data_IF_524123352482
#
_entry.id   IF_524123352482
#
_cell.length_a   1.000
_cell.length_b   1.000
_cell.length_c   1.000
_cell.angle_alpha   90.00
_cell.angle_beta   90.00
_cell.angle_gamma   90.00
#
_symmetry.space_group_name_H-M   'P 1'
#
loop_
_entity.id
_entity.type
_entity.pdbx_description
1 polymer ?
#
# COMPACT_ATOMS: atom_id res chain seq x y z
N UNK A 1 -38.04 -44.43 -56.85
CA UNK A 1 -38.65 -44.74 -55.23
C UNK A 1 -38.08 -43.46 -54.71
N UNK A 2 -38.88 -42.76 -54.41
CA UNK A 2 -38.63 -41.36 -54.46
C UNK A 2 -38.68 -40.85 -52.78
N UNK A 3 -37.89 -40.17 -52.16
CA UNK A 3 -38.21 -40.20 -50.91
C UNK A 3 -37.84 -38.77 -50.72
N UNK A 4 -39.29 -38.21 -49.84
CA UNK A 4 -39.64 -36.89 -49.49
C UNK A 4 -38.84 -36.30 -48.16
N UNK A 5 -38.10 -35.59 -48.00
CA UNK A 5 -37.29 -35.45 -46.59
C UNK A 5 -38.17 -33.84 -46.35
N UNK A 6 -39.09 -34.03 -45.16
CA UNK A 6 -40.05 -32.95 -44.45
C UNK A 6 -38.94 -32.25 -43.85
N UNK A 7 -38.78 -30.31 -44.30
CA UNK A 7 -38.40 -29.65 -43.54
C UNK A 7 -38.93 -29.05 -42.11
N UNK A 8 -38.23 -29.22 -41.14
CA UNK A 8 -38.93 -28.86 -39.55
C UNK A 8 -38.08 -27.52 -39.57
N UNK A 9 -38.74 -26.66 -39.67
CA UNK A 9 -38.31 -25.42 -39.34
C UNK A 9 -38.75 -25.60 -37.15
N UNK A 10 -37.34 -25.43 -36.84
CA UNK A 10 -37.21 -25.31 -34.96
C UNK A 10 -37.18 -23.84 -34.80
N UNK A 11 -38.29 -23.35 -34.46
CA UNK A 11 -38.74 -21.95 -33.53
C UNK A 11 -37.92 -21.61 -32.27
N UNK A 12 -37.14 -21.26 -32.45
CA UNK A 12 -36.02 -21.06 -31.31
C UNK A 12 -36.40 -20.04 -30.40
N UNK A 13 -37.61 -20.19 -29.27
CA UNK A 13 -38.07 -19.00 -28.33
C UNK A 13 -36.58 -18.53 -27.47
N UNK A 14 -36.11 -17.77 -27.50
CA UNK A 14 -34.95 -17.17 -26.82
C UNK A 14 -35.80 -16.57 -25.38
N UNK A 15 -35.69 -17.53 -24.54
CA UNK A 15 -36.22 -16.99 -23.19
C UNK A 15 -35.07 -16.00 -22.77
N UNK A 16 -35.67 -14.94 -22.39
CA UNK A 16 -34.95 -13.50 -21.76
C UNK A 16 -34.26 -14.28 -20.23
N UNK A 17 -32.45 -14.45 -20.64
CA UNK A 17 -32.22 -14.75 -19.65
C UNK A 17 -32.24 -14.23 -18.40
N UNK A 18 -32.58 -14.50 -17.24
CA UNK A 18 -32.52 -13.68 -16.16
C UNK A 18 -31.03 -13.52 -15.47
N UNK A 19 -30.30 -14.08 -15.42
CA UNK A 19 -28.54 -13.77 -15.87
C UNK A 19 -27.92 -12.52 -16.26
N UNK A 20 -28.63 -11.67 -16.90
CA UNK A 20 -28.24 -10.37 -17.79
C UNK A 20 -28.53 -9.16 -16.72
N UNK A 21 -29.47 -9.67 -15.70
CA UNK A 21 -29.55 -8.43 -14.65
C UNK A 21 -28.57 -8.39 -13.71
N UNK A 22 -27.94 -9.72 -13.52
CA UNK A 22 -26.68 -9.72 -12.38
C UNK A 22 -25.80 -9.02 -12.43
N UNK A 23 -25.58 -9.23 -14.05
CA UNK A 23 -24.35 -8.71 -14.63
C UNK A 23 -24.12 -7.46 -14.70
N UNK A 24 -25.09 -6.45 -15.15
CA UNK A 24 -25.27 -4.80 -15.30
C UNK A 24 -25.23 -4.37 -13.79
N UNK A 25 -25.66 -4.94 -12.71
CA UNK A 25 -25.74 -4.56 -11.39
C UNK A 25 -24.01 -4.75 -10.94
N UNK A 26 -23.78 -5.59 -11.26
CA UNK A 26 -21.98 -5.93 -10.79
C UNK A 26 -21.28 -4.43 -10.83
N UNK A 27 -21.62 -4.69 -12.38
CA UNK A 27 -20.61 -3.76 -13.17
C UNK A 27 -20.68 -1.84 -12.75
N UNK A 28 -22.08 -1.69 -12.50
CA UNK A 28 -22.22 -0.50 -12.02
C UNK A 28 -21.67 -0.16 -10.29
N UNK A 29 -21.88 -0.91 -9.77
CA UNK A 29 -21.07 -0.96 -7.89
C UNK A 29 -20.00 -0.83 -8.02
N UNK A 30 -19.36 -2.05 -9.10
CA UNK A 30 -17.71 -2.33 -9.17
C UNK A 30 -17.20 -0.59 -9.93
N UNK A 31 -17.75 0.42 -10.37
CA UNK A 31 -17.61 1.39 -10.71
C UNK A 31 -17.47 2.51 -9.90
N UNK A 32 -18.38 2.36 -9.02
CA UNK A 32 -18.58 3.38 -8.10
C UNK A 32 -17.55 2.64 -6.97
N UNK A 33 -17.31 2.10 -6.33
CA UNK A 33 -16.60 1.81 -5.38
C UNK A 33 -14.92 2.28 -6.18
N UNK A 34 -14.40 1.81 -6.95
CA UNK A 34 -13.17 2.30 -7.93
C UNK A 34 -13.27 3.84 -7.23
N UNK A 35 -14.24 4.51 -7.88
CA UNK A 35 -14.31 5.91 -7.94
C UNK A 35 -14.74 6.38 -6.29
N UNK A 36 -14.67 5.38 -5.12
CA UNK A 36 -15.10 5.92 -3.97
C UNK A 36 -13.76 5.82 -3.26
N UNK A 37 -13.26 4.62 -3.85
CA UNK A 37 -11.52 4.56 -2.91
C UNK A 37 -10.83 5.25 -3.93
N UNK A 38 -10.23 5.62 -4.95
CA UNK A 38 -9.63 6.69 -5.52
C UNK A 38 -10.06 7.79 -4.97
N UNK A 39 -11.08 8.56 -5.04
CA UNK A 39 -11.28 9.81 -4.06
C UNK A 39 -11.22 10.19 -2.84
N UNK A 40 -10.87 8.37 -1.81
CA UNK A 40 -10.85 8.47 -0.84
C UNK A 40 -9.10 8.48 -0.35
N UNK A 41 -8.38 7.71 -1.65
CA UNK A 41 -7.09 7.71 -1.07
C UNK A 41 -6.15 9.21 -1.72
N UNK A 42 -6.99 9.74 -2.90
CA UNK A 42 -6.73 10.70 -3.45
C UNK A 42 -6.76 12.38 -2.45
N UNK A 43 -8.18 12.56 -1.87
CA UNK A 43 -8.34 13.51 -0.28
C UNK A 43 -7.54 12.87 0.67
N UNK A 44 -7.01 11.76 1.22
CA UNK A 44 -6.16 11.55 2.34
C UNK A 44 -4.79 11.97 1.86
N UNK A 45 -4.29 11.82 0.55
CA UNK A 45 -3.11 12.67 0.01
C UNK A 45 -2.82 13.47 -0.12
N UNK A 46 -3.74 14.48 -0.24
CA UNK A 46 -4.10 15.72 0.10
C UNK A 46 -3.88 16.47 1.23
N UNK A 47 -4.67 16.04 2.21
CA UNK A 47 -4.54 16.20 3.44
C UNK A 47 -3.03 15.95 4.08
N UNK A 48 -2.74 15.21 3.66
CA UNK A 48 -0.97 14.53 4.23
C UNK A 48 -0.14 15.52 3.47
N UNK A 49 -0.52 15.94 2.15
CA UNK A 49 0.54 16.83 1.51
C UNK A 49 0.25 18.42 2.38
N UNK A 50 -1.03 18.93 2.57
CA UNK A 50 -1.50 19.95 3.31
C UNK A 50 -0.64 20.28 4.27
N UNK A 51 -1.10 19.02 5.41
CA UNK A 51 -0.53 19.09 7.18
C UNK A 51 1.34 19.13 6.48
N UNK A 52 2.00 18.16 6.21
CA UNK A 52 3.14 18.58 5.66
C UNK A 52 3.68 19.49 5.46
N UNK A 53 2.74 20.20 4.57
CA UNK A 53 3.60 21.48 3.79
C UNK A 53 3.24 23.07 5.12
N UNK A 54 1.90 22.70 5.91
CA UNK A 54 2.07 23.54 6.67
C UNK A 54 3.11 23.83 7.54
N UNK A 55 3.62 22.14 8.12
CA UNK A 55 4.56 21.99 9.06
C UNK A 55 6.04 22.06 8.02
N UNK A 56 6.39 22.50 7.24
CA UNK A 56 7.26 22.22 6.20
C UNK A 56 7.53 23.73 6.90
N UNK A 57 6.66 24.73 6.74
CA UNK A 57 6.64 26.54 6.92
C UNK A 57 6.91 26.26 8.34
N UNK A 58 6.20 26.13 9.64
CA UNK A 58 6.29 25.97 10.63
C UNK A 58 7.32 25.65 11.51
N UNK A 59 8.41 24.87 10.85
CA UNK A 59 9.38 24.01 11.20
C UNK A 59 10.56 25.39 10.61
N UNK A 60 10.34 25.58 9.19
CA UNK A 60 11.01 27.02 8.89
C UNK A 60 11.04 28.46 9.73
N UNK A 61 10.00 28.87 10.69
CA UNK A 61 9.89 29.87 11.54
C UNK A 61 10.68 29.13 12.82
N UNK A 62 10.02 27.66 13.05
CA UNK A 62 10.97 28.21 14.70
C UNK A 62 12.36 26.83 14.52
N UNK A 63 13.47 27.23 13.53
CA UNK A 63 15.10 26.81 13.74
C UNK A 63 15.64 26.67 15.24
N UNK A 64 15.51 25.47 15.59
CA UNK A 64 16.06 24.93 16.74
C UNK A 64 17.77 24.90 15.97
N UNK A 65 19.03 25.42 17.12
CA UNK A 65 20.21 25.39 16.69
C UNK A 65 20.23 24.43 17.29
N UNK A 66 21.04 23.26 15.99
CA UNK A 66 21.35 21.69 16.79
C UNK A 66 23.18 21.92 16.40
N UNK A 67 23.63 21.63 18.00
CA UNK A 67 25.08 22.01 18.09
C UNK A 67 25.91 21.11 16.73
N UNK A 68 25.28 20.00 16.32
CA UNK A 68 25.73 18.81 15.70
C UNK A 68 25.38 18.93 13.96
N UNK A 69 26.63 18.97 13.08
CA UNK A 69 26.33 19.50 11.91
C UNK A 69 25.29 17.68 11.71
N UNK A 70 26.22 16.62 12.17
CA UNK A 70 25.25 15.71 11.39
C UNK A 70 23.91 15.63 11.76
N UNK A 71 23.65 15.47 12.93
CA UNK A 71 22.22 15.76 13.39
C UNK A 71 21.39 16.55 12.64
N UNK A 72 21.68 17.60 12.08
CA UNK A 72 21.11 18.61 11.36
C UNK A 72 20.57 18.47 9.99
N UNK A 73 21.22 17.72 9.18
CA UNK A 73 21.17 16.89 8.02
C UNK A 73 20.03 15.47 8.13
N UNK A 74 20.06 14.46 9.09
CA UNK A 74 19.16 14.00 9.30
C UNK A 74 17.50 14.28 9.55
N UNK A 75 17.45 15.29 10.36
CA UNK A 75 16.54 15.56 10.79
C UNK A 75 15.72 16.65 9.62
N UNK A 76 16.60 17.09 8.67
CA UNK A 76 16.27 17.75 7.42
C UNK A 76 16.10 16.85 6.30
N UNK A 77 16.11 15.49 6.55
CA UNK A 77 15.71 14.47 5.22
C UNK A 77 14.53 13.47 5.58
N UNK A 78 14.90 13.08 7.14
CA UNK A 78 13.72 12.40 7.70
C UNK A 78 11.91 12.61 7.39
N UNK A 79 12.25 14.10 7.56
CA UNK A 79 10.11 14.18 6.86
C UNK A 79 9.78 13.91 5.66
N UNK A 80 11.42 14.17 4.45
CA UNK A 80 10.80 13.54 3.01
C UNK A 80 10.38 12.18 2.87
N UNK A 81 11.48 11.54 3.64
CA UNK A 81 11.37 9.96 3.64
C UNK A 81 9.97 9.05 4.11
N UNK A 82 9.63 9.70 5.31
CA UNK A 82 8.01 9.47 5.62
C UNK A 82 7.72 9.90 5.00
N UNK A 83 7.07 10.90 4.66
CA UNK A 83 6.34 11.77 3.40
C UNK A 83 6.34 10.53 2.36
N UNK A 84 7.05 10.17 1.64
CA UNK A 84 7.14 8.99 0.71
C UNK A 84 6.79 7.52 0.99
N UNK A 85 7.37 7.68 2.13
CA UNK A 85 6.70 6.02 2.62
C UNK A 85 5.30 5.91 3.04
N UNK A 86 4.25 7.15 3.42
CA UNK A 86 3.01 7.25 3.61
C UNK A 86 2.31 7.29 1.73
N UNK A 87 3.02 7.96 1.49
CA UNK A 87 2.47 8.24 -0.36
C UNK A 87 2.50 7.02 -1.05
N UNK A 88 3.86 5.80 -1.24
CA UNK A 88 3.50 4.54 -1.13
C UNK A 88 2.31 3.21 -0.66
N UNK A 89 2.75 3.84 0.52
CA UNK A 89 1.33 3.46 1.58
C UNK A 89 -0.19 3.28 1.33
N UNK A 90 -0.30 4.61 0.86
CA UNK A 90 -1.47 5.36 0.55
C UNK A 90 -2.03 4.62 -1.02
N UNK A 91 -0.47 4.40 -2.02
CA UNK A 91 -1.37 3.59 -3.11
C UNK A 91 -1.27 2.15 -3.06
N UNK A 92 -0.81 1.21 -2.32
CA UNK A 92 -0.70 0.18 -2.07
C UNK A 92 -1.97 -0.06 -1.49
N UNK A 93 -2.42 0.82 -0.40
CA UNK A 93 -3.90 0.60 0.19
C UNK A 93 -4.73 0.60 -0.94
N UNK A 94 -4.78 1.81 -1.52
CA UNK A 94 -5.57 2.12 -2.52
C UNK A 94 -6.14 0.64 -3.95
N UNK A 95 -4.83 0.30 -3.89
CA UNK A 95 -4.18 -0.88 -4.82
C UNK A 95 -5.63 -2.39 -4.25
N UNK A 96 -4.97 -2.47 -3.04
CA UNK A 96 -5.25 -3.78 -2.48
C UNK A 96 -6.98 -3.35 -1.80
N UNK A 97 -7.13 -2.60 -1.19
CA UNK A 97 -8.49 -2.48 -1.47
C UNK A 97 -9.48 -2.36 -2.44
N UNK A 98 -9.21 -2.19 -4.11
CA UNK A 98 -9.46 -2.15 -4.94
C UNK A 98 -9.87 -3.75 -5.70
N UNK A 99 -8.70 -4.57 -4.98
CA UNK A 99 -8.09 -5.96 -5.77
C UNK A 99 -9.08 -6.92 -4.78
N UNK A 100 -8.96 -6.60 -3.08
CA UNK A 100 -10.26 -7.06 -2.45
C UNK A 100 -11.54 -6.96 -2.59
N UNK A 101 -12.39 -5.92 -3.49
CA UNK A 101 -13.50 -5.81 -3.68
C UNK A 101 -13.79 -6.07 -5.13
N UNK A 102 -12.87 -6.33 -5.90
CA UNK A 102 -12.72 -7.46 -7.15
C UNK A 102 -13.04 -8.52 -7.22
N UNK A 103 -12.32 -9.19 -6.13
CA UNK A 103 -12.21 -10.98 -5.38
C UNK A 103 -13.48 -10.85 -4.70
N UNK A 104 -14.29 -9.95 -3.92
CA UNK A 104 -15.77 -10.39 -3.09
C UNK A 104 -16.40 -10.29 -4.27
N UNK A 105 -16.46 -9.38 -4.98
CA UNK A 105 -17.55 -9.33 -6.09
C UNK A 105 -17.73 -10.54 -7.04
N UNK A 106 -16.70 -10.86 -7.72
CA UNK A 106 -16.57 -11.63 -8.69
C UNK A 106 -15.93 -13.13 -8.31
N UNK A 107 -15.84 -13.08 -7.16
CA UNK A 107 -15.33 -14.90 -6.51
C UNK A 107 -14.59 -15.02 -7.43
N UNK A 108 -13.24 -14.72 -7.94
CA UNK A 108 -12.22 -14.87 -9.04
C UNK A 108 -11.03 -14.65 -8.66
N UNK A 109 -10.93 -14.86 -7.23
CA UNK A 109 -9.32 -14.94 -6.44
C UNK A 109 -8.56 -16.27 -7.10
N UNK A 110 -7.37 -15.82 -7.72
CA UNK A 110 -6.67 -17.33 -7.97
C UNK A 110 -6.20 -18.11 -7.03
N UNK A 111 -5.36 -17.79 -6.09
CA UNK A 111 -5.63 -18.91 -4.74
C UNK A 111 -5.99 -18.22 -3.56
N UNK A 112 -6.25 -18.67 -2.03
CA UNK A 112 -6.62 -18.52 -1.09
C UNK A 112 -5.05 -17.89 -0.52
N UNK A 113 -4.38 -18.13 -1.13
CA UNK A 113 -3.00 -17.56 -0.07
C UNK A 113 -2.70 -16.00 -1.19
N UNK A 114 -3.18 -16.30 -2.30
CA UNK A 114 -3.51 -14.32 -3.07
C UNK A 114 -4.21 -13.48 -1.97
N UNK A 115 -5.84 -13.99 -2.07
CA UNK A 115 -6.41 -13.17 -0.76
C UNK A 115 -5.93 -13.01 0.12
N UNK A 116 -5.07 -14.15 1.15
CA UNK A 116 -4.93 -13.57 2.50
C UNK A 116 -3.51 -12.89 2.02
N UNK A 117 -2.73 -12.84 1.43
CA UNK A 117 -1.40 -12.04 1.14
C UNK A 117 -1.78 -10.49 0.74
N UNK A 118 -2.80 -10.18 0.42
CA UNK A 118 -3.29 -8.79 0.15
C UNK A 118 -3.95 -8.15 0.87
N UNK A 119 -4.73 -8.94 1.80
CA UNK A 119 -5.26 -8.59 3.18
C UNK A 119 -4.18 -8.57 4.30
N UNK A 120 -2.84 -9.05 4.09
CA UNK A 120 -2.33 -8.38 4.83
C UNK A 120 -1.33 -7.09 4.55
N UNK A 121 -1.60 -7.13 3.57
CA UNK A 121 -0.90 -5.83 2.00
C UNK A 121 -1.60 -4.88 2.55
N UNK A 122 -2.68 -4.92 2.96
CA UNK A 122 -3.67 -4.36 2.76
C UNK A 122 -3.63 -3.56 4.75
N UNK A 123 -3.24 -4.38 5.43
CA UNK A 123 -3.47 -4.34 7.20
C UNK A 123 -2.25 -3.36 6.84
N UNK A 124 -0.75 -4.12 6.36
CA UNK A 124 0.26 -3.16 6.76
C UNK A 124 0.04 -1.91 6.31
N UNK A 125 -0.85 -1.66 5.22
CA UNK A 125 -0.61 -0.24 4.65
C UNK A 125 -1.64 0.74 5.92
N UNK A 126 -2.49 0.15 6.22
CA UNK A 126 -3.18 0.54 6.77
C UNK A 126 -2.62 0.98 8.24
N UNK A 127 -1.67 0.09 8.84
CA UNK A 127 -0.58 0.05 10.01
C UNK A 127 0.24 1.24 9.51
N UNK A 128 0.68 1.31 8.34
CA UNK A 128 1.98 2.22 8.44
C UNK A 128 1.26 3.62 8.31
N UNK A 129 0.56 3.69 7.48
CA UNK A 129 -0.70 5.36 7.27
C UNK A 129 -1.02 5.70 8.70
N UNK A 130 -1.35 5.03 9.79
CA UNK A 130 -2.10 5.34 10.95
C UNK A 130 -0.35 5.55 11.77
N UNK A 131 0.37 4.62 11.57
CA UNK A 131 1.49 5.08 12.96
C UNK A 131 2.93 5.75 12.17
N UNK A 132 3.13 6.19 11.16
CA UNK A 132 3.45 7.34 10.53
C UNK A 132 3.22 8.32 10.45
N UNK A 133 1.86 8.53 10.10
CA UNK A 133 1.35 9.91 10.35
C UNK A 133 1.04 10.08 11.85
N UNK A 134 1.08 9.65 12.73
CA UNK A 134 0.98 9.55 14.07
C UNK A 134 2.46 9.80 14.54
N UNK A 135 3.61 8.98 14.20
CA UNK A 135 4.96 10.02 13.92
C UNK A 135 5.34 11.29 13.51
N UNK A 136 4.21 11.47 12.14
CA UNK A 136 4.60 12.57 11.48
C UNK A 136 4.22 14.01 12.41
N UNK A 137 3.04 13.63 13.14
CA UNK A 137 2.40 14.50 13.82
C UNK A 137 3.05 15.16 15.13
N UNK A 138 3.26 13.59 15.84
CA UNK A 138 4.08 13.66 17.25
C UNK A 138 5.66 14.30 17.09
N UNK A 139 6.69 14.60 15.87
CA UNK A 139 7.81 15.15 15.65
C UNK A 139 7.22 16.78 15.30
N UNK A 140 6.12 17.04 14.69
CA UNK A 140 5.70 18.18 14.53
C UNK A 140 5.24 18.84 15.68
N UNK A 141 4.74 18.58 16.96
CA UNK A 141 4.25 19.38 17.79
C UNK A 141 5.06 19.90 18.55
N UNK A 142 5.29 21.20 18.33
CA UNK A 142 6.90 21.65 19.51
C UNK A 142 7.05 20.93 20.86
N UNK A 143 6.09 21.48 21.66
CA UNK A 143 5.82 21.01 23.10
C UNK A 143 6.17 18.75 23.21
N UNK A 144 5.84 18.22 21.96
CA UNK A 144 6.09 17.16 22.18
C UNK A 144 7.34 16.14 21.80
N UNK A 145 8.02 16.96 20.61
CA UNK A 145 9.80 17.20 20.81
C UNK A 145 10.51 16.62 21.91
N UNK A 146 10.29 17.24 23.24
CA UNK A 146 10.96 16.87 24.23
C UNK A 146 10.75 15.54 25.12
N UNK A 147 9.55 14.92 24.46
CA UNK A 147 9.29 13.75 24.61
C UNK A 147 10.20 12.57 24.56
N UNK A 148 10.79 11.29 25.14
CA UNK A 148 11.01 10.13 24.94
C UNK A 148 10.94 9.25 23.72
N UNK A 149 9.46 9.42 23.54
CA UNK A 149 8.76 9.17 22.29
C UNK A 149 9.66 9.67 20.99
N UNK A 150 10.27 10.33 21.09
CA UNK A 150 11.12 11.11 19.95
C UNK A 150 12.69 10.19 20.14
N UNK A 151 12.60 8.75 20.36
CA UNK A 151 13.72 8.07 20.79
C UNK A 151 14.13 7.32 19.29
N UNK A 152 15.17 7.30 19.18
CA UNK A 152 15.91 6.67 18.16
C UNK A 152 15.31 5.13 18.30
N UNK A 153 15.33 4.44 19.26
CA UNK A 153 14.76 2.98 19.61
C UNK A 153 13.66 2.63 19.61
N UNK A 154 12.69 3.95 19.63
CA UNK A 154 11.08 3.68 19.31
C UNK A 154 10.97 3.64 18.37
N UNK A 155 11.32 4.62 16.93
CA UNK A 155 11.90 4.50 15.84
C UNK A 155 12.35 3.06 14.88
N UNK A 156 13.07 2.79 15.77
CA UNK A 156 13.79 1.39 15.02
C UNK A 156 13.10 0.04 15.25
N UNK A 157 11.81 0.41 16.70
CA UNK A 157 10.85 -0.92 16.46
C UNK A 157 10.51 -1.06 15.82
N UNK A 158 9.55 0.34 15.70
CA UNK A 158 8.80 0.63 14.71
C UNK A 158 9.21 0.61 13.21
N UNK A 159 9.98 0.47 12.72
CA UNK A 159 10.60 0.55 11.34
C UNK A 159 10.93 -0.94 10.76
N UNK A 160 11.04 -1.57 12.16
CA UNK A 160 11.40 -3.35 11.96
C UNK A 160 10.04 -3.95 12.16
N UNK A 161 9.41 -3.54 12.96
CA UNK A 161 7.73 -4.03 12.73
C UNK A 161 6.94 -3.58 11.59
N UNK A 162 7.54 -2.97 10.71
CA UNK A 162 6.27 -2.48 9.66
C UNK A 162 6.98 -3.04 8.82
N UNK A 163 8.57 -3.59 8.45
CA UNK A 163 9.56 -3.86 7.60
C UNK A 163 9.17 -5.71 7.43
N UNK A 164 8.90 -6.39 8.92
CA UNK A 164 8.35 -7.21 8.55
C UNK A 164 7.04 -8.03 8.37
N UNK A 165 6.04 -6.96 8.19
CA UNK A 165 4.68 -6.98 8.00
C UNK A 165 4.80 -7.08 6.53
N UNK A 166 6.20 -6.13 5.85
CA UNK A 166 5.83 -6.26 4.58
C UNK A 166 6.39 -7.10 3.89
N UNK A 167 7.53 -7.49 4.73
CA UNK A 167 8.31 -9.00 4.12
C UNK A 167 7.31 -10.26 4.18
N UNK A 168 6.78 -10.45 5.06
CA UNK A 168 5.70 -10.90 5.02
C UNK A 168 4.59 -11.42 4.39
N UNK A 169 4.53 -9.83 4.20
CA UNK A 169 2.94 -9.93 2.73
C UNK A 169 3.70 -10.45 1.72
N UNK A 170 5.11 -9.86 0.94
CA UNK A 170 5.86 -9.91 -0.46
C UNK A 170 5.90 -11.46 -0.39
N UNK A 171 6.57 -12.46 0.74
CA UNK A 171 6.86 -13.50 0.79
C UNK A 171 5.64 -14.59 0.50
N UNK A 172 4.78 -14.47 1.43
CA UNK A 172 3.40 -15.05 1.03
C UNK A 172 2.95 -14.58 -0.54
N UNK A 173 2.58 -13.67 -0.85
CA UNK A 173 2.45 -13.00 -2.57
C UNK A 173 3.18 -13.97 -3.51
N UNK A 174 4.43 -13.62 -2.83
CA UNK A 174 5.44 -14.43 -4.11
C UNK A 174 5.42 -15.81 -4.19
N UNK A 175 5.26 -16.60 -3.35
CA UNK A 175 4.77 -17.76 -2.88
C UNK A 175 3.22 -18.25 -3.37
N UNK A 176 2.53 -16.99 -3.26
CA UNK A 176 1.04 -17.19 -4.21
C UNK A 176 1.65 -17.76 -5.58
N UNK A 177 2.39 -17.04 -6.34
CA UNK A 177 2.29 -16.64 -7.58
C UNK A 177 3.45 -16.85 -8.29
N UNK A 178 4.57 -17.67 -7.88
CA UNK A 178 5.70 -17.48 -8.03
C UNK A 178 6.48 -17.28 -9.85
N UNK A 179 5.50 -17.92 -10.48
CA UNK A 179 5.67 -17.63 -11.93
C UNK A 179 5.28 -15.99 -12.74
N UNK A 180 4.78 -15.41 -11.66
CA UNK A 180 4.51 -14.18 -12.47
C UNK A 180 5.37 -12.83 -12.26
N UNK A 181 6.43 -13.50 -11.25
CA UNK A 181 7.61 -12.43 -10.79
C UNK A 181 9.03 -13.16 -11.56
N UNK A 182 9.33 -14.14 -11.70
CA UNK A 182 10.26 -14.88 -12.50
C UNK A 182 10.38 -14.42 -13.84
N UNK A 183 8.83 -14.72 -14.71
CA UNK A 183 8.86 -14.94 -16.09
C UNK A 183 8.12 -13.37 -16.71
N UNK A 184 7.33 -12.67 -15.97
CA UNK A 184 6.34 -11.55 -16.28
C UNK A 184 5.38 -11.94 -17.01
N UNK A 185 5.03 -13.39 -17.14
CA UNK A 185 3.86 -13.90 -17.56
C UNK A 185 2.59 -13.75 -17.27
N UNK A 186 1.50 -13.58 -17.69
CA UNK A 186 0.28 -13.29 -17.33
C UNK A 186 -1.27 -14.29 -17.94
N UNK A 187 -0.73 -15.23 -18.40
CA UNK A 187 -1.27 -15.82 -19.01
C UNK A 187 -2.95 -16.60 -18.08
N UNK A 188 -2.86 -16.58 -17.12
CA UNK A 188 -4.15 -17.21 -16.46
C UNK A 188 -4.31 -16.59 -15.03
N UNK A 189 -3.96 -15.40 -15.10
CA UNK A 189 -4.22 -14.52 -13.41
C UNK A 189 -4.66 -13.15 -13.61
N UNK A 190 -5.76 -13.04 -13.13
CA UNK A 190 -6.63 -12.39 -13.36
C UNK A 190 -6.12 -11.22 -12.39
N UNK A 191 -6.03 -10.07 -12.86
CA UNK A 191 -5.75 -8.47 -12.58
C UNK A 191 -3.98 -8.69 -12.81
N UNK A 192 -3.26 -9.31 -13.32
CA UNK A 192 -2.25 -9.62 -13.27
C UNK A 192 -0.84 -7.66 -13.05
N UNK A 193 -1.84 -7.27 -13.72
CA UNK A 193 -1.22 -6.30 -13.98
C UNK A 193 -0.94 -5.35 -12.43
N UNK A 194 -2.04 -5.20 -11.79
CA UNK A 194 -2.29 -4.68 -10.54
C UNK A 194 -1.56 -5.51 -9.41
N UNK A 195 -1.42 -6.60 -9.11
CA UNK A 195 -0.70 -7.22 -8.97
C UNK A 195 0.92 -7.77 -8.57
N UNK A 196 1.22 -7.39 -9.87
CA UNK A 196 2.55 -6.71 -10.32
C UNK A 196 2.83 -5.06 -9.86
N UNK A 197 1.81 -4.47 -10.25
CA UNK A 197 2.26 -3.37 -9.13
C UNK A 197 2.22 -2.97 -7.27
N UNK A 198 1.09 -3.69 -7.23
CA UNK A 198 1.47 -4.20 -5.44
C UNK A 198 2.28 -4.58 -5.39
N UNK A 199 2.95 -5.75 -5.87
CA UNK A 199 4.21 -6.01 -5.66
C UNK A 199 5.81 -5.32 -5.87
N UNK A 200 5.73 -4.57 -7.10
CA UNK A 200 6.56 -3.57 -7.08
C UNK A 200 6.64 -2.50 -5.76
N UNK A 201 5.69 -1.78 -6.18
CA UNK A 201 5.24 -0.73 -4.25
C UNK A 201 5.80 -1.43 -3.29
N UNK A 202 5.51 -2.99 -2.67
CA UNK A 202 5.59 -3.67 -1.71
C UNK A 202 7.42 -3.72 -2.08
N UNK A 203 8.28 -3.96 -2.84
CA UNK A 203 9.19 -4.10 -2.70
C UNK A 203 10.05 -2.75 -2.75
N UNK A 204 9.69 -1.56 -3.35
CA UNK A 204 10.25 -0.21 -2.75
C UNK A 204 9.88 0.03 -1.27
N UNK A 205 9.37 -0.21 -0.88
CA UNK A 205 8.20 0.41 0.93
C UNK A 205 9.35 -0.59 1.47
N UNK A 206 9.64 -1.88 1.26
CA UNK A 206 11.25 -3.06 2.26
C UNK A 206 12.49 -2.30 1.79
N UNK A 207 12.48 -1.92 0.62
CA UNK A 207 13.79 -1.09 0.58
C UNK A 207 14.09 0.15 1.26
N UNK A 208 13.27 1.21 1.07
CA UNK A 208 13.22 2.02 1.79
C UNK A 208 13.08 2.26 3.66
N UNK A 209 12.28 0.99 4.16
CA UNK A 209 12.40 0.90 5.70
C UNK A 209 14.07 0.34 6.04
N UNK A 210 14.11 -0.74 4.93
CA UNK A 210 15.76 -1.28 4.95
C UNK A 210 16.61 -0.36 5.12
N UNK A 211 16.69 0.55 4.07
CA UNK A 211 17.86 1.61 4.21
C UNK A 211 17.08 2.85 5.37
N UNK A 212 16.49 2.99 5.92
CA UNK A 212 16.04 3.37 7.28
C UNK A 212 16.61 2.95 8.51
N UNK A 213 15.97 1.75 8.26
CA UNK A 213 17.07 0.38 9.74
C UNK A 213 18.12 0.74 9.54
N UNK A 214 18.75 0.22 8.33
CA UNK A 214 20.47 0.96 8.54
C UNK A 214 21.12 2.18 9.09
N UNK A 215 20.11 3.30 8.51
CA UNK A 215 20.25 4.57 9.00
C UNK A 215 20.36 5.01 10.33
N UNK A 216 19.28 4.16 10.97
CA UNK A 216 18.67 4.40 12.59
C UNK A 216 19.81 3.22 13.71
N UNK A 217 20.52 2.37 12.81
CA UNK A 217 21.12 1.58 13.58
C UNK A 217 22.63 2.12 13.44
N UNK A 218 23.28 2.86 12.66
CA UNK A 218 24.43 3.54 12.53
C UNK A 218 23.69 5.08 13.49
N UNK A 219 23.13 5.81 13.44
CA UNK A 219 23.20 6.62 14.04
C UNK A 219 23.16 6.34 15.76
N UNK A 220 22.75 5.16 16.45
CA UNK A 220 22.56 4.27 17.46
C UNK A 220 24.00 3.95 17.90
N UNK A 221 24.62 3.48 17.12
CA UNK A 221 26.12 3.13 16.96
C UNK A 221 27.41 4.23 17.07
N UNK A 222 26.71 5.28 16.22
CA UNK A 222 27.61 6.69 16.58
C UNK A 222 27.11 7.07 17.74
N UNK A 223 26.15 6.93 18.68
CA UNK A 223 25.59 8.00 19.84
C UNK A 223 26.39 7.09 21.01
N UNK A 224 26.69 6.14 20.65
CA UNK A 224 27.47 4.69 21.89
C UNK A 224 29.03 5.43 22.22
N UNK A 225 29.39 5.47 20.39
CA UNK A 225 31.22 5.70 20.46
C UNK A 225 31.27 7.10 20.94
N UNK A 226 30.57 8.03 20.56
CA UNK A 226 30.92 9.60 21.47
C UNK A 226 31.01 9.73 22.67
N UNK A 227 30.72 8.68 23.85
CA UNK A 227 30.60 9.03 25.22
C UNK A 227 31.93 8.50 25.71
N UNK A 228 32.99 8.42 24.57
CA UNK A 228 34.29 8.14 25.42
C UNK A 228 35.23 9.15 25.02
#
# INVERSE_FOLDING_TARGET
>A
MSISSSAATILNTSVPNTQDAGTITSMRISKTLTSVVSFLVVVMAILYTAAFLWMYRCSREHSRPLNKKSGKMLQQYAPYVYMFIVFNALAELGTSAWLLTQYRLFQNYPNEHTYTSVKLLLFSNCWTVLVDGAYTLLFLHPSWSGHPVSSVGAQLIWVTMTWVFYVAGAALLNHALPLLFLRGICTSVVYCSQLQALFALTVIQILVLTGGGVTLVWLAWQSIKGSH
#
